data_IF_754694905352
#
_entry.id   IF_754694905352
#
_cell.length_a   1.000
_cell.length_b   1.000
_cell.length_c   1.000
_cell.angle_alpha   90.00
_cell.angle_beta   90.00
_cell.angle_gamma   90.00
#
_symmetry.space_group_name_H-M   'P 1'
#
loop_
_entity.id
_entity.type
_entity.pdbx_description
1 polymer ?
#
# COMPACT_ATOMS: atom_id res chain seq x y z
N UNK A 1 28.38 -19.27 -25.23
CA UNK A 1 27.79 -20.23 -24.48
C UNK A 1 27.66 -20.04 -22.70
N UNK A 2 28.77 -19.87 -22.52
CA UNK A 2 29.05 -19.19 -21.00
C UNK A 2 28.35 -17.88 -20.25
N UNK A 3 28.25 -17.12 -20.98
CA UNK A 3 27.21 -15.77 -21.09
C UNK A 3 25.87 -16.22 -20.69
N UNK A 4 25.30 -17.28 -21.72
CA UNK A 4 23.90 -17.28 -21.75
C UNK A 4 23.66 -18.13 -20.05
N UNK A 5 24.64 -18.96 -19.75
CA UNK A 5 24.55 -20.03 -18.85
C UNK A 5 24.40 -19.11 -17.56
N UNK A 6 25.42 -18.05 -17.21
CA UNK A 6 25.91 -17.20 -16.84
C UNK A 6 23.88 -16.34 -16.29
N UNK A 7 23.06 -15.54 -17.25
CA UNK A 7 22.29 -15.16 -17.53
C UNK A 7 20.78 -15.80 -16.89
N UNK A 8 21.23 -17.17 -17.56
CA UNK A 8 20.22 -18.28 -16.77
C UNK A 8 20.34 -18.67 -15.46
N UNK A 9 21.35 -18.36 -14.27
CA UNK A 9 21.73 -18.62 -13.55
C UNK A 9 21.30 -17.76 -12.49
N UNK A 10 21.66 -16.51 -12.81
CA UNK A 10 21.31 -15.23 -12.30
C UNK A 10 19.44 -14.64 -12.50
N UNK A 11 18.90 -15.26 -13.42
CA UNK A 11 17.37 -15.32 -13.37
C UNK A 11 16.97 -16.11 -11.91
N UNK A 12 17.67 -17.47 -12.39
CA UNK A 12 16.99 -18.87 -11.76
C UNK A 12 17.11 -18.31 -9.89
N UNK A 13 18.35 -17.31 -9.71
CA UNK A 13 19.08 -16.85 -8.41
C UNK A 13 17.93 -16.16 -7.91
N UNK A 14 17.02 -15.35 -8.77
CA UNK A 14 16.63 -13.90 -8.42
C UNK A 14 14.97 -14.85 -8.26
N UNK A 15 14.26 -15.46 -8.81
CA UNK A 15 12.87 -16.31 -8.99
C UNK A 15 13.51 -17.27 -7.66
N UNK A 16 14.29 -17.79 -7.12
CA UNK A 16 14.67 -18.70 -6.04
C UNK A 16 14.27 -17.64 -4.74
N UNK A 17 15.31 -16.69 -5.07
CA UNK A 17 15.41 -15.34 -3.57
C UNK A 17 14.05 -14.76 -3.27
N UNK A 18 13.07 -14.81 -4.43
CA UNK A 18 11.80 -14.25 -4.75
C UNK A 18 10.96 -15.30 -3.92
N UNK A 19 11.12 -16.75 -4.33
CA UNK A 19 10.35 -18.17 -3.58
C UNK A 19 10.68 -17.62 -2.00
N UNK A 20 12.09 -17.98 -1.52
CA UNK A 20 12.90 -17.79 -0.16
C UNK A 20 12.18 -16.58 0.14
N UNK A 21 12.08 -15.46 0.18
CA UNK A 21 11.34 -14.62 0.57
C UNK A 21 9.63 -14.70 1.31
N UNK A 22 9.09 -14.99 0.18
CA UNK A 22 7.76 -15.56 0.18
C UNK A 22 7.03 -16.56 1.33
N UNK A 23 8.39 -17.68 1.26
CA UNK A 23 8.43 -18.42 2.02
C UNK A 23 8.33 -18.06 3.85
N UNK A 24 9.55 -17.02 3.72
CA UNK A 24 10.58 -16.41 4.71
C UNK A 24 9.16 -16.11 5.57
N UNK A 25 8.09 -14.91 4.46
CA UNK A 25 6.89 -14.09 5.41
C UNK A 25 5.72 -15.17 5.74
N UNK A 26 5.34 -16.29 4.92
CA UNK A 26 4.70 -17.11 5.76
C UNK A 26 5.29 -17.69 6.56
N UNK A 27 6.44 -18.07 7.27
CA UNK A 27 7.23 -18.88 8.67
C UNK A 27 6.64 -17.65 9.49
N UNK A 28 7.16 -16.47 8.88
CA UNK A 28 7.03 -15.28 10.09
C UNK A 28 5.26 -15.08 10.54
N UNK A 29 4.42 -14.91 9.22
CA UNK A 29 3.06 -15.41 9.52
C UNK A 29 2.74 -16.23 10.63
N UNK A 30 3.18 -17.32 11.00
CA UNK A 30 2.67 -18.18 11.62
C UNK A 30 3.19 -18.20 13.04
N UNK A 31 4.52 -17.63 13.29
CA UNK A 31 4.99 -17.41 14.12
C UNK A 31 4.53 -15.65 14.99
N UNK A 32 3.67 -14.95 14.49
CA UNK A 32 3.19 -14.23 14.89
C UNK A 32 1.78 -13.79 14.63
N UNK A 33 1.62 -15.20 14.53
CA UNK A 33 -0.14 -15.28 14.94
C UNK A 33 -0.56 -15.21 16.58
N UNK A 34 0.19 -14.93 17.09
CA UNK A 34 -0.24 -14.58 18.39
C UNK A 34 -0.08 -13.08 19.15
N UNK A 35 0.46 -12.45 18.01
CA UNK A 35 0.05 -11.11 18.20
C UNK A 35 -1.04 -10.21 17.45
N UNK A 36 -1.86 -10.31 17.61
CA UNK A 36 -3.45 -9.67 17.45
C UNK A 36 -3.34 -8.43 16.76
N UNK A 37 -2.98 -8.01 15.22
CA UNK A 37 -2.95 -7.34 14.63
C UNK A 37 -4.37 -6.33 15.25
N UNK A 38 -4.38 -5.29 15.62
CA UNK A 38 -5.46 -4.60 16.34
C UNK A 38 -6.23 -3.67 14.88
N UNK A 39 -7.37 -4.47 14.60
CA UNK A 39 -7.58 -3.90 13.17
C UNK A 39 -9.17 -3.01 13.80
N UNK A 40 -8.62 -1.89 13.38
CA UNK A 40 -9.78 -0.37 14.30
C UNK A 40 -10.82 -0.15 12.97
N UNK A 41 -12.07 -0.02 13.05
CA UNK A 41 -12.79 0.83 11.93
C UNK A 41 -13.18 1.94 12.67
N UNK A 42 -12.37 3.20 11.42
CA UNK A 42 -12.51 4.63 11.46
C UNK A 42 -13.40 5.42 10.48
N UNK A 43 -13.55 6.12 10.20
CA UNK A 43 -14.30 7.26 9.43
C UNK A 43 -12.62 8.09 9.13
N UNK A 44 -12.93 8.47 7.50
CA UNK A 44 -11.22 9.00 6.97
C UNK A 44 -12.07 10.46 6.77
N UNK A 45 -11.66 11.32 7.37
CA UNK A 45 -12.16 13.09 5.96
C UNK A 45 -11.41 12.68 4.62
N UNK A 46 -12.31 13.79 3.67
CA UNK A 46 -11.56 14.02 2.68
C UNK A 46 -10.32 14.81 2.97
N UNK A 47 -9.24 14.38 2.03
CA UNK A 47 -7.99 14.68 2.24
C UNK A 47 -6.92 15.44 0.71
N UNK A 48 -6.22 16.44 1.03
CA UNK A 48 -5.64 16.88 -0.04
C UNK A 48 -4.47 15.78 -0.47
N UNK A 49 -3.99 15.35 -1.50
CA UNK A 49 -3.06 14.65 -1.96
C UNK A 49 -2.21 14.98 -2.87
N UNK A 50 -0.63 15.03 -2.96
CA UNK A 50 -0.39 15.96 -4.27
C UNK A 50 0.45 14.43 -4.64
N UNK A 51 0.08 13.92 -5.99
CA UNK A 51 0.36 12.64 -5.75
C UNK A 51 1.14 12.46 -7.66
N UNK A 52 1.77 11.28 -7.88
CA UNK A 52 1.36 10.86 -9.27
C UNK A 52 0.63 9.34 -9.20
N UNK A 53 0.28 8.84 -10.14
CA UNK A 53 -0.68 7.69 -10.41
C UNK A 53 0.34 7.06 -11.68
N UNK A 54 0.55 5.67 -12.05
CA UNK A 54 1.58 5.17 -12.57
C UNK A 54 1.30 3.72 -12.22
N UNK A 55 1.82 2.92 -13.74
CA UNK A 55 1.72 1.47 -13.69
C UNK A 55 3.18 0.93 -13.27
N UNK A 56 3.38 0.44 -12.40
CA UNK A 56 5.12 0.26 -12.00
C UNK A 56 5.14 -1.19 -12.24
N UNK A 57 6.53 -1.20 -12.63
CA UNK A 57 6.89 -2.64 -13.39
C UNK A 57 7.72 -3.47 -12.65
N UNK A 58 7.77 -2.85 -12.12
CA UNK A 58 8.91 -4.01 -11.11
C UNK A 58 8.76 -3.35 -9.02
N UNK A 59 9.50 -4.04 -8.12
CA UNK A 59 9.34 -3.32 -6.82
C UNK A 59 10.83 -2.51 -7.00
N UNK A 60 11.78 -2.89 -7.71
CA UNK A 60 12.70 -2.08 -7.95
C UNK A 60 12.60 -0.58 -8.08
N UNK A 61 11.72 -0.48 -8.92
CA UNK A 61 11.18 0.71 -9.98
C UNK A 61 10.02 1.75 -9.00
N UNK A 62 9.69 0.88 -8.30
CA UNK A 62 8.48 1.68 -7.12
C UNK A 62 9.60 2.00 -6.32
N UNK A 63 10.38 1.13 -5.75
CA UNK A 63 11.47 1.96 -4.66
C UNK A 63 12.24 3.37 -5.40
N UNK A 64 12.80 2.89 -6.80
CA UNK A 64 13.18 4.20 -7.28
C UNK A 64 12.51 5.38 -7.11
N UNK A 65 11.13 5.55 -7.29
CA UNK A 65 10.15 6.60 -7.61
C UNK A 65 9.83 6.95 -6.22
N UNK A 66 9.40 5.98 -5.54
CA UNK A 66 9.29 6.61 -4.14
C UNK A 66 10.45 7.53 -3.25
N UNK A 67 11.78 7.00 -3.41
CA UNK A 67 12.86 8.02 -3.56
C UNK A 67 13.17 8.87 -3.95
N UNK A 68 13.04 9.07 -5.77
CA UNK A 68 12.86 10.42 -5.94
C UNK A 68 11.71 11.18 -5.26
N UNK A 69 10.58 10.89 -5.38
CA UNK A 69 9.81 12.12 -4.88
C UNK A 69 9.79 12.25 -3.31
N UNK A 70 10.56 11.38 -2.34
CA UNK A 70 10.55 11.89 -1.13
C UNK A 70 12.41 12.77 -1.37
N UNK A 71 12.79 12.44 -1.99
CA UNK A 71 14.01 13.30 -2.28
C UNK A 71 13.63 15.00 -2.74
N UNK A 72 13.27 14.79 -3.74
CA UNK A 72 12.62 15.88 -4.57
C UNK A 72 11.42 17.26 -3.55
N UNK A 73 10.56 16.90 -3.44
CA UNK A 73 9.32 17.44 -2.87
C UNK A 73 9.25 18.00 -1.41
N UNK A 74 10.36 17.24 -1.07
CA UNK A 74 10.22 18.16 0.74
C UNK A 74 11.18 19.49 0.41
N UNK A 75 11.96 19.66 -0.72
CA UNK A 75 12.76 20.38 -1.05
C UNK A 75 11.90 21.79 -1.75
N UNK A 76 10.86 21.17 -2.53
CA UNK A 76 9.80 21.97 -3.08
C UNK A 76 8.75 22.49 -2.99
N UNK A 77 8.32 21.48 -1.83
CA UNK A 77 7.14 22.21 -0.99
C UNK A 77 7.35 22.34 0.52
N UNK A 78 6.62 23.90 1.17
CA UNK A 78 6.63 24.11 2.55
C UNK A 78 6.85 22.76 3.09
N UNK A 79 7.52 22.60 4.01
CA UNK A 79 7.35 21.02 4.94
C UNK A 79 6.51 21.14 6.05
N UNK A 80 5.74 22.79 6.54
CA UNK A 80 5.03 22.49 7.62
C UNK A 80 3.37 22.16 6.90
N UNK A 81 3.43 22.03 5.27
CA UNK A 81 2.27 21.59 4.63
C UNK A 81 2.09 20.26 4.10
N UNK A 82 3.48 19.66 4.39
CA UNK A 82 3.87 18.36 3.98
C UNK A 82 2.76 17.63 5.22
N UNK A 83 1.89 16.71 5.13
CA UNK A 83 1.70 15.28 5.35
C UNK A 83 2.54 14.59 5.41
N UNK A 84 1.65 13.09 5.80
CA UNK A 84 2.84 11.22 5.44
C UNK A 84 2.65 11.64 4.08
N UNK A 85 3.88 10.85 3.74
CA UNK A 85 3.82 9.92 2.97
C UNK A 85 2.68 8.90 2.41
N UNK A 86 1.94 8.83 1.33
CA UNK A 86 1.08 7.72 1.09
C UNK A 86 1.59 6.87 -0.28
N UNK A 87 1.02 6.18 -0.08
CA UNK A 87 0.78 4.83 -1.33
C UNK A 87 -0.92 4.63 -1.69
N UNK A 88 -1.55 4.41 -2.79
CA UNK A 88 -2.61 4.17 -3.32
C UNK A 88 -2.57 2.66 -3.66
N UNK A 89 -3.07 1.53 -3.66
CA UNK A 89 -2.72 0.44 -4.23
C UNK A 89 -4.11 0.52 -5.48
N UNK A 90 -4.48 0.32 -6.77
CA UNK A 90 -6.11 0.15 -7.56
C UNK A 90 -5.67 -1.36 -8.10
N UNK A 91 -4.44 -1.99 -7.86
CA UNK A 91 -4.36 -3.46 -8.40
C UNK A 91 -5.42 -4.30 -7.58
N UNK A 92 -6.30 -4.92 -8.33
CA UNK A 92 -6.89 -6.05 -7.71
C UNK A 92 -6.47 -7.14 -6.97
N UNK A 93 -4.92 -7.62 -7.29
CA UNK A 93 -4.52 -8.74 -6.68
C UNK A 93 -2.94 -8.49 -6.73
N UNK A 94 -2.62 -9.54 -5.46
CA UNK A 94 -1.29 -9.11 -4.92
C UNK A 94 -0.13 -9.20 -6.09
N UNK A 95 -0.12 -8.86 -6.59
CA UNK A 95 1.28 -8.86 -7.99
C UNK A 95 2.45 -8.07 -7.62
N UNK A 96 3.64 -8.47 -7.36
CA UNK A 96 4.75 -7.89 -7.18
C UNK A 96 4.86 -6.73 -8.79
N UNK A 97 4.34 -6.96 -9.85
CA UNK A 97 4.38 -6.73 -11.49
C UNK A 97 3.74 -5.98 -11.67
N UNK A 98 4.01 -4.84 -12.49
CA UNK A 98 2.29 -3.93 -13.25
C UNK A 98 1.40 -3.70 -12.26
N UNK A 99 2.13 -3.16 -11.16
CA UNK A 99 0.96 -2.55 -9.86
C UNK A 99 0.37 -1.24 -10.35
N UNK A 100 -0.79 -0.53 -10.33
CA UNK A 100 -1.09 0.68 -10.94
C UNK A 100 -1.33 1.05 -9.24
N UNK A 101 -0.35 2.15 -9.02
CA UNK A 101 -0.45 2.79 -8.08
C UNK A 101 -0.10 4.46 -7.87
N UNK A 102 -0.68 4.58 -7.31
CA UNK A 102 -0.88 6.24 -6.58
C UNK A 102 0.38 6.95 -5.52
N UNK A 103 1.15 7.51 -5.40
CA UNK A 103 2.41 8.09 -4.66
C UNK A 103 2.48 9.58 -4.19
N UNK A 104 2.89 9.81 -3.34
CA UNK A 104 2.99 10.78 -2.96
C UNK A 104 2.60 11.18 -1.25
N UNK A 105 2.91 12.60 -1.47
CA UNK A 105 2.13 13.12 -0.04
C UNK A 105 0.76 13.88 0.46
N UNK A 106 -0.30 13.42 1.24
CA UNK A 106 -1.37 14.23 2.33
C UNK A 106 -0.53 15.46 2.53
N UNK A 107 -1.61 16.36 1.87
CA UNK A 107 -1.37 17.86 2.43
C UNK A 107 -2.66 18.14 3.37
N UNK A 108 -1.87 19.19 4.25
CA UNK A 108 -2.69 19.71 5.39
C UNK A 108 -3.25 21.09 4.87
N UNK A 109 -2.47 21.52 3.62
CA UNK A 109 -2.80 22.98 2.64
C UNK A 109 -3.02 22.55 1.18
N UNK A 110 -3.80 23.54 0.52
CA UNK A 110 -3.52 23.29 -0.96
C UNK A 110 -1.95 24.02 -1.49
N UNK A 111 -1.13 23.40 -2.31
CA UNK A 111 -0.16 23.60 -2.79
C UNK A 111 -0.46 23.77 -4.39
N UNK A 112 0.41 24.57 -5.35
CA UNK A 112 0.17 24.35 -6.61
C UNK A 112 0.00 23.05 -7.03
N UNK A 113 -0.82 23.29 -8.39
CA UNK A 113 -2.37 22.42 -9.09
C UNK A 113 -0.87 20.99 -9.66
N UNK A 114 0.41 21.12 -9.99
CA UNK A 114 1.23 20.00 -10.35
C UNK A 114 3.00 20.54 -10.42
N UNK A 115 3.32 19.99 -10.06
CA UNK A 115 4.80 19.87 -9.61
C UNK A 115 5.77 18.91 -10.40
N UNK A 116 6.16 19.35 -11.48
CA UNK A 116 7.27 18.87 -11.82
C UNK A 116 8.01 18.20 -11.11
N UNK A 117 8.96 16.73 -10.91
CA UNK A 117 10.06 16.40 -10.37
C UNK A 117 11.18 16.22 -11.52
N UNK A 118 11.02 15.56 -12.84
CA UNK A 118 11.35 15.26 -13.69
C UNK A 118 10.94 15.75 -15.00
N UNK A 119 11.82 15.52 -15.61
CA UNK A 119 11.14 15.26 -17.60
C UNK A 119 10.24 14.09 -17.64
N UNK A 120 9.95 13.19 -16.88
CA UNK A 120 9.13 11.97 -16.84
C UNK A 120 8.14 12.09 -15.64
N UNK A 121 8.32 12.52 -14.94
CA UNK A 121 7.76 12.54 -13.67
C UNK A 121 7.06 14.16 -13.01
N UNK A 122 5.61 14.23 -12.86
CA UNK A 122 5.13 15.51 -12.32
C UNK A 122 3.93 15.24 -11.29
N UNK A 123 3.75 15.73 -10.29
CA UNK A 123 2.87 15.00 -9.22
C UNK A 123 1.83 16.33 -9.56
N UNK A 124 0.62 15.83 -9.62
CA UNK A 124 -1.13 16.44 -9.57
C UNK A 124 -1.54 16.48 -8.09
N UNK A 125 -2.15 17.87 -7.83
CA UNK A 125 -2.70 18.20 -6.36
C UNK A 125 -3.87 17.35 -6.95
N UNK A 126 -4.78 16.73 -5.91
CA UNK A 126 -6.46 16.01 -6.01
C UNK A 126 -6.79 16.23 -4.40
N UNK A 127 -8.00 15.77 -4.71
CA UNK A 127 -8.55 15.35 -3.53
C UNK A 127 -8.76 14.00 -3.16
N UNK A 128 -8.71 13.14 -2.00
CA UNK A 128 -8.88 12.08 -1.79
C UNK A 128 -10.31 12.93 -1.14
N UNK A 129 -11.72 11.29 -1.76
CA UNK A 129 -13.02 11.62 -0.98
C UNK A 129 -12.83 11.11 0.80
N UNK A 130 -14.11 11.37 1.53
CA UNK A 130 -13.73 10.85 2.61
C UNK A 130 -14.36 9.69 2.64
N UNK A 131 -14.18 8.68 3.30
CA UNK A 131 -14.34 7.02 3.82
C UNK A 131 -15.04 6.60 5.19
N UNK A 132 -16.07 6.57 4.73
CA UNK A 132 -17.21 6.56 6.07
C UNK A 132 -16.80 5.25 7.00
N UNK A 133 -16.32 4.33 6.44
CA UNK A 133 -16.06 3.11 6.76
C UNK A 133 -14.51 2.72 5.95
N UNK A 134 -13.70 2.71 7.15
CA UNK A 134 -12.48 2.50 7.06
C UNK A 134 -11.91 1.63 7.87
N UNK A 135 -11.39 -0.10 7.91
CA UNK A 135 -10.75 -1.26 8.52
C UNK A 135 -9.31 -0.47 8.21
N UNK A 136 -8.76 -0.27 9.36
CA UNK A 136 -7.20 0.13 9.78
C UNK A 136 -6.19 -1.29 10.54
N UNK A 137 -5.14 -0.72 10.41
CA UNK A 137 -4.35 -1.63 11.38
C UNK A 137 -2.87 -0.64 10.79
N UNK A 138 -2.17 -0.50 12.06
CA UNK A 138 -0.75 -0.07 12.07
C UNK A 138 0.09 -1.27 12.19
N UNK A 139 1.19 -1.19 11.38
CA UNK A 139 2.23 -2.07 11.19
C UNK A 139 3.73 -1.72 11.53
N UNK A 140 4.68 -2.11 11.92
CA UNK A 140 6.11 -1.91 12.47
C UNK A 140 6.87 -2.57 12.15
N UNK A 141 7.66 -2.11 11.42
CA UNK A 141 8.96 -3.60 10.21
C UNK A 141 9.21 -3.13 8.77
N UNK A 142 9.76 -4.09 8.19
CA UNK A 142 9.89 -3.91 6.64
C UNK A 142 9.00 -3.83 6.20
N UNK A 143 9.36 -3.97 4.82
CA UNK A 143 7.54 -3.79 3.88
C UNK A 143 7.40 -5.51 3.78
N UNK A 144 7.55 -6.61 3.67
CA UNK A 144 7.05 -7.46 3.87
C UNK A 144 6.20 -7.28 4.52
N UNK A 145 6.17 -7.02 5.78
CA UNK A 145 5.14 -6.71 6.89
C UNK A 145 4.00 -6.44 6.56
N UNK A 146 3.99 -5.15 5.65
CA UNK A 146 2.94 -5.00 4.56
C UNK A 146 1.53 -5.54 4.51
N UNK A 147 2.03 -6.52 3.78
CA UNK A 147 1.82 -7.83 3.01
C UNK A 147 1.05 -8.52 4.18
N UNK A 148 1.62 -9.08 5.37
CA UNK A 148 1.13 -9.61 5.93
C UNK A 148 -0.06 -8.57 6.74
N UNK A 149 -0.05 -7.43 7.13
CA UNK A 149 -1.07 -6.81 7.63
C UNK A 149 -2.48 -6.31 6.82
N UNK A 150 -2.31 -6.67 5.26
CA UNK A 150 -3.43 -6.23 4.30
C UNK A 150 -3.66 -8.20 4.73
N UNK A 151 -3.31 -9.17 4.73
CA UNK A 151 -3.79 -10.48 4.84
C UNK A 151 -5.07 -10.38 6.02
N UNK A 152 -4.13 -9.90 7.22
CA UNK A 152 -4.87 -9.89 8.03
C UNK A 152 -6.20 -9.12 8.34
N UNK A 153 -6.18 -7.35 7.60
CA UNK A 153 -7.37 -7.01 7.90
C UNK A 153 -8.49 -7.27 6.34
N UNK A 154 -7.96 -7.89 5.98
CA UNK A 154 -8.45 -9.58 4.59
C UNK A 154 -9.60 -10.17 5.58
N UNK A 155 -8.80 -11.09 6.39
CA UNK A 155 -9.25 -12.04 7.32
C UNK A 155 -10.68 -11.24 8.03
N UNK A 156 -10.08 -10.37 9.00
CA UNK A 156 -10.75 -9.66 9.73
C UNK A 156 -12.15 -8.91 9.07
N UNK A 157 -11.76 -8.23 7.71
CA UNK A 157 -12.55 -8.16 7.04
C UNK A 157 -14.10 -9.60 6.82
N UNK A 158 -13.67 -10.33 6.39
CA UNK A 158 -14.30 -11.39 5.89
C UNK A 158 -15.11 -11.79 7.33
N UNK A 159 -14.17 -12.34 8.77
CA UNK A 159 -14.89 -12.43 9.62
C UNK A 159 -16.02 -11.50 10.45
N UNK A 160 -15.82 -9.96 10.28
CA UNK A 160 -16.90 -9.57 10.94
C UNK A 160 -17.85 -8.96 9.67
N UNK A 161 -18.13 -9.73 8.89
CA UNK A 161 -19.36 -9.49 7.60
C UNK A 161 -19.56 -7.63 7.07
N UNK A 162 -17.97 -7.42 6.90
CA UNK A 162 -17.67 -6.34 5.47
C UNK A 162 -17.01 -7.04 4.62
N UNK A 163 -17.66 -6.43 3.55
CA UNK A 163 -16.45 -6.45 1.79
C UNK A 163 -15.54 -5.48 1.95
N UNK A 164 -14.43 -5.88 1.23
CA UNK A 164 -13.94 -4.59 0.35
C UNK A 164 -14.14 -3.78 -0.70
N UNK A 165 -14.57 -2.58 -0.39
CA UNK A 165 -15.12 -1.10 -1.04
C UNK A 165 -14.13 -0.24 -1.59
N UNK A 166 -12.96 -0.70 -2.27
CA UNK A 166 -12.05 0.07 -2.57
C UNK A 166 -10.79 -0.41 -2.55
N UNK A 167 -9.56 0.92 -3.27
CA UNK A 167 -8.43 0.09 -2.89
C UNK A 167 -7.33 0.85 -1.94
N UNK A 168 -6.85 -0.12 -1.38
CA UNK A 168 -5.77 0.16 -0.22
C UNK A 168 -4.94 1.50 0.05
N UNK A 169 -4.80 2.02 1.39
CA UNK A 169 -4.10 2.98 1.09
C UNK A 169 -2.88 2.54 2.23
N UNK A 170 -1.65 2.97 2.20
CA UNK A 170 -0.29 2.61 2.94
C UNK A 170 -0.11 4.39 3.06
N UNK A 171 -0.13 4.67 4.38
CA UNK A 171 0.37 5.66 5.18
C UNK A 171 1.70 5.26 6.07
N UNK A 172 2.85 6.19 5.81
CA UNK A 172 4.04 6.49 6.22
C UNK A 172 3.64 7.24 7.73
N UNK A 173 3.61 6.54 8.57
CA UNK A 173 3.60 7.24 9.88
C UNK A 173 4.59 7.81 10.37
N UNK A 174 6.09 6.32 10.46
CA UNK A 174 7.12 6.90 10.59
C UNK A 174 8.25 5.81 9.23
N UNK A 175 8.88 6.72 8.36
CA UNK A 175 9.86 6.43 7.42
C UNK A 175 10.86 7.12 7.56
N UNK A 176 11.80 5.78 8.30
CA UNK A 176 13.02 5.80 8.37
C UNK A 176 13.90 5.35 7.24
N UNK A 177 14.77 6.34 6.14
CA UNK A 177 15.36 6.29 5.21
C UNK A 177 14.72 4.65 4.67
N UNK A 178 14.30 4.11 3.44
CA UNK A 178 14.13 3.34 3.06
C UNK A 178 14.82 1.90 2.74
N UNK A 179 16.49 2.79 2.41
CA UNK A 179 17.26 2.12 2.42
C UNK A 179 17.95 1.52 3.72
N UNK A 180 17.45 1.46 4.35
CA UNK A 180 17.69 0.82 5.50
C UNK A 180 16.53 0.02 6.36
N UNK A 181 15.80 -1.14 5.40
CA UNK A 181 14.45 -1.58 5.69
C UNK A 181 13.39 -1.83 6.96
N UNK A 182 14.50 -1.36 8.00
CA UNK A 182 14.10 -2.23 9.11
C UNK A 182 12.74 -1.71 10.19
N UNK A 183 12.43 -0.40 10.27
CA UNK A 183 11.78 0.20 10.66
C UNK A 183 11.01 1.32 10.49
N UNK A 184 9.91 0.59 8.96
CA UNK A 184 8.74 1.83 8.91
C UNK A 184 7.54 1.39 10.04
N UNK A 185 6.76 2.50 10.46
CA UNK A 185 5.48 2.58 10.60
C UNK A 185 4.43 2.92 9.82
N UNK A 186 4.12 1.98 9.29
CA UNK A 186 3.01 2.29 8.12
C UNK A 186 1.30 2.15 8.68
N UNK A 187 0.29 2.69 8.53
CA UNK A 187 -0.84 2.69 8.81
C UNK A 187 -1.71 2.04 7.40
N UNK A 188 -1.91 0.31 7.07
CA UNK A 188 -2.63 0.13 6.52
C UNK A 188 -4.30 0.50 6.14
N UNK A 189 -4.81 1.14 5.82
CA UNK A 189 -5.77 1.47 5.02
C UNK A 189 -7.05 0.79 3.88
N UNK A 190 -7.93 0.20 5.01
CA UNK A 190 -8.96 -0.34 3.34
C UNK A 190 -10.11 0.17 3.58
N UNK A 191 -10.85 0.98 2.58
CA UNK A 191 -12.65 1.47 2.40
C UNK A 191 -13.24 -0.54 2.30
N UNK A 192 -13.84 -0.31 3.30
CA UNK A 192 -15.33 -1.35 3.60
C UNK A 192 -16.42 -0.86 3.59
N UNK A 193 -17.20 -2.19 3.38
CA UNK A 193 -18.97 -1.92 3.41
C UNK A 193 -19.43 -2.83 4.07
N UNK A 194 -20.65 -2.79 5.02
CA UNK A 194 -21.39 -3.62 5.40
C UNK A 194 -21.74 -4.92 4.79
N UNK A 195 -21.98 -6.22 4.69
CA UNK A 195 -22.54 -6.92 3.89
C UNK A 195 -24.05 -6.97 4.51
N UNK A 196 -24.67 -6.50 3.65
CA UNK A 196 -26.21 -6.83 3.86
C UNK A 196 -27.20 -7.89 3.64
N UNK A 197 -27.40 -8.07 4.70
CA UNK A 197 -27.47 -9.86 5.59
C UNK A 197 -29.38 -9.50 5.31
N UNK A 198 -30.01 -8.60 3.95
CA UNK A 198 -31.25 -8.65 3.61
C UNK A 198 -31.40 -9.73 2.86
N UNK A 199 -30.34 -10.27 1.80
CA UNK A 199 -30.91 -10.23 1.08
C UNK A 199 -30.91 -12.10 0.91
N UNK A 200 -30.77 -12.79 1.82
CA UNK A 200 -30.27 -13.90 1.83
C UNK A 200 -31.44 -15.16 2.16
N UNK A 201 -32.46 -14.28 3.04
CA UNK A 201 -33.86 -14.59 2.98
C UNK A 201 -35.21 -14.81 2.31
N UNK A 202 -34.87 -14.04 0.81
CA UNK A 202 -35.57 -14.08 0.03
C UNK A 202 -35.45 -15.31 -1.06
N UNK A 203 -34.83 -16.00 -0.99
CA UNK A 203 -33.99 -17.14 -1.36
C UNK A 203 -34.75 -18.94 -0.89
N UNK A 204 -35.28 -18.71 0.36
CA UNK A 204 -35.54 -19.72 1.15
C UNK A 204 -37.34 -19.90 1.03
N UNK A 205 -37.82 -19.35 0.32
CA UNK A 205 -39.67 -18.88 0.68
C UNK A 205 -40.36 -19.25 -0.96
N UNK A 206 -39.76 -20.07 -1.57
CA UNK A 206 -40.46 -20.98 -3.12
C UNK A 206 -40.13 -22.23 -3.13
N UNK A 207 -40.50 -22.88 -2.11
CA UNK A 207 -40.77 -24.04 -2.60
C UNK A 207 -42.25 -24.39 -2.38
#
# INVERSE_FOLDING_TARGET
MLLIKKAELEQTLREDSQRLRGIEARIKQNQLADDALDVVIKSVPAQLFLSIRTIIPSPEEMIELVQHIQGVIPSRVNQRVLGPFAGIVYTDSFTLTNNDVELGYLLKKPVDDLIVISEEYALQMRELPAVQTMATAVQSGGPELVFLALGRIGQWIEANGYRIAGPYREIGLELSNLSTSDEMIVEVQMPVERLNTTSALAATTRE
#
